data_IF_472730559798
#
_entry.id   IF_472730559798
#
_cell.length_a   1.000
_cell.length_b   1.000
_cell.length_c   1.000
_cell.angle_alpha   90.00
_cell.angle_beta   90.00
_cell.angle_gamma   90.00
#
_symmetry.space_group_name_H-M   'P 1'
#
loop_
_entity.id
_entity.type
_entity.pdbx_description
1 polymer ?
#
# COMPACT_ATOMS: atom_id res chain seq x y z
N UNK A 1 12.54 7.53 -22.39
CA UNK A 1 11.86 5.90 -22.19
C UNK A 1 10.45 6.37 -22.45
N UNK A 2 9.78 5.52 -22.86
CA UNK A 2 8.13 5.63 -23.01
C UNK A 2 7.53 4.25 -22.10
N UNK A 3 6.85 5.03 -21.12
CA UNK A 3 6.01 3.82 -20.17
C UNK A 3 4.82 4.15 -20.53
N UNK A 4 3.75 3.17 -20.62
CA UNK A 4 2.57 3.10 -20.82
C UNK A 4 1.86 1.93 -19.94
N UNK A 5 1.05 2.39 -19.44
CA UNK A 5 -0.04 2.11 -17.95
C UNK A 5 -1.29 1.58 -18.77
N UNK A 6 -1.64 0.53 -18.57
CA UNK A 6 -2.93 0.01 -19.03
C UNK A 6 -3.45 0.22 -17.42
N UNK A 7 -4.81 0.45 -18.02
CA UNK A 7 -5.67 1.08 -16.24
C UNK A 7 -6.61 -0.02 -16.65
N UNK A 8 -6.87 -0.97 -15.61
CA UNK A 8 -7.55 -2.68 -16.15
C UNK A 8 -8.55 -2.95 -15.12
N UNK A 9 -9.99 -3.13 -14.88
CA UNK A 9 -10.82 -3.32 -14.20
C UNK A 9 -10.36 -4.85 -13.83
N UNK A 10 -9.80 -5.55 -12.95
CA UNK A 10 -9.77 -6.98 -12.73
C UNK A 10 -11.03 -7.71 -11.79
N UNK A 11 -12.20 -6.93 -11.36
CA UNK A 11 -12.68 -7.47 -10.44
C UNK A 11 -12.38 -8.00 -9.42
N UNK A 12 -12.90 -9.22 -9.00
CA UNK A 12 -12.59 -9.92 -8.23
C UNK A 12 -11.08 -10.82 -7.71
N UNK A 13 -10.31 -10.76 -9.22
CA UNK A 13 -8.82 -10.83 -9.23
C UNK A 13 -8.07 -9.80 -8.97
N UNK A 14 -7.06 -10.21 -8.27
CA UNK A 14 -5.57 -9.40 -8.00
C UNK A 14 -5.41 -9.24 -9.66
N UNK A 15 -5.11 -10.38 -10.16
CA UNK A 15 -5.67 -9.69 -12.00
C UNK A 15 -3.93 -10.02 -12.50
N UNK A 16 -2.88 -10.57 -11.73
CA UNK A 16 -1.50 -10.80 -12.16
C UNK A 16 -1.05 -10.65 -13.30
N UNK A 17 -1.56 -12.03 -13.94
CA UNK A 17 -1.77 -12.79 -14.69
C UNK A 17 -2.38 -12.03 -16.36
N UNK A 18 -3.45 -11.86 -15.42
CA UNK A 18 -4.37 -11.32 -16.82
C UNK A 18 -3.95 -9.76 -17.48
N UNK A 19 -3.19 -8.94 -16.27
CA UNK A 19 -2.47 -7.79 -16.82
C UNK A 19 -1.36 -8.18 -18.00
N UNK A 20 -0.30 -9.04 -17.28
CA UNK A 20 0.49 -9.74 -18.21
C UNK A 20 0.46 -9.92 -19.79
N UNK A 21 -0.42 -10.87 -19.78
CA UNK A 21 -1.24 -11.22 -21.15
C UNK A 21 -1.59 -10.01 -21.65
N UNK A 22 -2.51 -9.09 -21.47
CA UNK A 22 -3.18 -7.71 -22.09
C UNK A 22 -1.72 -6.91 -22.75
N UNK A 23 -0.66 -6.93 -21.75
CA UNK A 23 0.37 -6.48 -21.80
C UNK A 23 1.46 -6.54 -22.88
N UNK A 24 1.56 -7.98 -22.88
CA UNK A 24 2.23 -9.02 -24.40
C UNK A 24 1.05 -8.63 -25.67
N UNK A 25 -0.54 -8.36 -25.20
CA UNK A 25 -1.22 -8.24 -26.05
C UNK A 25 -1.49 -7.20 -26.90
N UNK A 26 -1.37 -6.10 -26.49
CA UNK A 26 -1.07 -4.74 -26.79
C UNK A 26 0.69 -4.42 -27.22
N UNK A 27 2.02 -5.12 -27.28
CA UNK A 27 2.70 -4.63 -27.26
C UNK A 27 3.13 -4.75 -28.89
N UNK A 28 3.10 -5.26 -29.94
CA UNK A 28 3.24 -5.04 -31.36
C UNK A 28 2.47 -3.83 -31.84
N UNK A 29 1.12 -3.60 -31.52
CA UNK A 29 0.44 -2.23 -31.21
C UNK A 29 1.19 -1.10 -31.28
N UNK A 30 2.20 -0.84 -29.59
CA UNK A 30 2.73 -0.07 -29.20
C UNK A 30 4.08 0.29 -30.19
N UNK A 31 4.58 -0.38 -30.51
CA UNK A 31 6.03 -0.76 -31.47
C UNK A 31 5.42 -0.26 -32.83
N UNK A 32 4.53 -0.70 -33.16
CA UNK A 32 4.09 -0.02 -34.58
C UNK A 32 3.71 1.17 -34.48
N UNK A 33 2.94 1.78 -33.58
CA UNK A 33 2.58 3.30 -33.26
C UNK A 33 3.98 4.39 -32.99
N UNK A 34 5.02 3.38 -32.08
CA UNK A 34 5.41 4.40 -31.44
C UNK A 34 7.13 4.02 -32.54
N UNK A 35 7.56 3.01 -33.07
CA UNK A 35 8.55 2.90 -33.78
C UNK A 35 9.69 2.25 -32.88
N UNK A 36 9.52 2.02 -31.68
CA UNK A 36 10.26 1.77 -30.73
C UNK A 36 10.05 0.18 -30.31
N UNK A 37 10.84 -0.17 -29.42
CA UNK A 37 10.89 -1.13 -28.97
C UNK A 37 10.52 -1.36 -27.64
N UNK A 38 9.26 -2.43 -27.41
CA UNK A 38 8.63 -2.92 -26.02
C UNK A 38 9.86 -3.69 -25.20
N UNK A 39 10.23 -3.34 -23.54
CA UNK A 39 10.94 -4.51 -23.13
C UNK A 39 10.16 -5.32 -22.23
N UNK A 40 9.49 -4.51 -20.83
CA UNK A 40 8.93 -5.43 -19.96
C UNK A 40 7.09 -4.68 -20.09
N UNK A 41 7.20 -5.96 -20.00
CA UNK A 41 5.14 -6.43 -19.86
C UNK A 41 4.64 -6.72 -18.53
N UNK A 42 4.89 -6.02 -17.53
CA UNK A 42 4.78 -6.65 -16.05
C UNK A 42 3.83 -6.18 -15.17
N UNK A 43 2.98 -6.24 -14.22
CA UNK A 43 2.05 -5.79 -13.51
C UNK A 43 3.24 -4.58 -12.56
N UNK A 44 2.77 -3.73 -12.20
CA UNK A 44 2.93 -2.40 -11.10
C UNK A 44 2.60 -3.33 -9.60
N UNK A 45 3.23 -3.40 -8.18
CA UNK A 45 2.61 -3.71 -7.30
C UNK A 45 2.72 -2.36 -6.43
N UNK A 46 2.60 -1.29 -6.93
CA UNK A 46 2.43 0.16 -6.22
C UNK A 46 0.73 0.04 -6.98
N UNK A 47 -0.40 -0.29 -6.47
CA UNK A 47 -1.79 -0.22 -6.91
C UNK A 47 -2.33 0.59 -5.98
N UNK A 48 -1.67 1.82 -6.42
CA UNK A 48 -2.49 3.64 -6.11
C UNK A 48 -3.69 3.69 -6.71
N UNK A 49 -4.01 2.46 -7.29
CA UNK A 49 -5.77 2.67 -7.91
C UNK A 49 -6.73 1.70 -6.93
N UNK A 50 -5.91 1.01 -6.13
CA UNK A 50 -6.61 -0.13 -5.85
C UNK A 50 -6.72 0.17 -3.80
N UNK A 51 -6.85 1.58 -3.65
CA UNK A 51 -7.30 2.27 -2.28
C UNK A 51 -8.48 1.43 -1.24
N UNK A 52 -8.09 0.82 -0.38
CA UNK A 52 -9.26 0.43 0.95
C UNK A 52 -8.71 1.51 1.92
N UNK A 53 -9.74 2.10 2.55
CA UNK A 53 -10.08 2.71 3.99
C UNK A 53 -10.69 2.50 4.90
N UNK A 54 -10.32 2.13 6.30
CA UNK A 54 -10.94 2.14 7.58
C UNK A 54 -10.71 3.64 8.58
N UNK A 55 -11.80 3.18 9.26
CA UNK A 55 -11.75 4.32 10.71
C UNK A 55 -12.37 3.92 11.74
N UNK A 56 -12.41 4.48 12.72
CA UNK A 56 -12.52 3.91 13.93
C UNK A 56 -12.36 5.55 14.62
N UNK A 57 -13.81 5.76 16.09
CA UNK A 57 -13.77 6.58 16.43
C UNK A 57 -13.72 5.55 18.02
N UNK A 58 -12.94 6.41 19.29
CA UNK A 58 -12.80 5.76 20.75
C UNK A 58 -12.85 6.94 21.57
N UNK A 59 -14.41 7.02 22.18
CA UNK A 59 -14.08 7.57 23.42
C UNK A 59 -12.60 8.09 24.33
N UNK A 60 -12.76 9.21 24.71
CA UNK A 60 -11.29 8.64 25.45
C UNK A 60 -11.83 8.42 26.37
N UNK A 61 -12.78 8.44 27.33
CA UNK A 61 -12.95 7.90 28.39
C UNK A 61 -12.62 5.83 28.72
N UNK A 62 -12.84 5.64 27.41
CA UNK A 62 -12.57 3.97 26.65
C UNK A 62 -11.19 3.83 26.79
N UNK A 63 -10.23 5.24 26.72
CA UNK A 63 -8.96 4.48 26.76
C UNK A 63 -7.97 4.58 27.87
N UNK A 64 -8.70 4.76 29.03
CA UNK A 64 -8.00 4.85 30.01
C UNK A 64 -7.73 3.67 30.83
N UNK A 65 -6.33 3.33 31.62
CA UNK A 65 -5.80 2.32 32.19
C UNK A 65 -4.43 2.71 32.79
N UNK A 66 -3.99 1.59 33.48
CA UNK A 66 -2.50 1.25 33.51
C UNK A 66 -2.23 2.74 34.49
N UNK A 67 -2.96 3.39 35.10
CA UNK A 67 -2.46 5.11 35.71
C UNK A 67 -2.34 6.47 35.05
N UNK A 68 -3.22 5.91 33.74
CA UNK A 68 -3.65 7.11 32.45
C UNK A 68 -5.10 7.39 32.62
N UNK A 69 -5.36 8.38 32.67
CA UNK A 69 -6.72 9.18 32.39
C UNK A 69 -6.54 9.00 30.90
N UNK A 70 -7.79 8.77 30.48
CA UNK A 70 -8.21 8.79 28.77
C UNK A 70 -7.11 10.01 27.91
N UNK A 71 -7.96 11.17 28.38
CA UNK A 71 -7.27 12.13 27.91
C UNK A 71 -5.62 11.74 27.20
N UNK A 72 -5.08 11.58 28.63
CA UNK A 72 -3.43 10.95 28.36
C UNK A 72 -3.19 9.84 27.48
N UNK A 73 -3.90 9.04 27.63
CA UNK A 73 -3.31 7.98 26.51
C UNK A 73 -3.68 8.90 25.01
N UNK A 74 -4.97 9.43 24.86
CA UNK A 74 -5.26 9.99 23.65
C UNK A 74 -4.12 11.08 22.96
N UNK A 75 -3.60 11.76 23.94
CA UNK A 75 -2.61 12.61 23.89
C UNK A 75 -1.30 11.79 23.18
N UNK A 76 -0.72 10.58 24.24
CA UNK A 76 0.24 10.02 23.44
C UNK A 76 0.31 8.83 22.55
N UNK A 77 -1.21 9.12 21.86
CA UNK A 77 -1.27 7.88 20.88
C UNK A 77 -1.10 9.20 19.31
N UNK A 78 -0.97 10.29 20.07
CA UNK A 78 -1.02 11.97 19.13
C UNK A 78 0.51 11.96 18.38
N UNK A 79 1.02 12.10 19.52
CA UNK A 79 2.33 12.03 20.12
C UNK A 79 3.03 11.27 18.81
N UNK A 80 2.81 9.86 19.49
CA UNK A 80 3.65 8.82 18.55
C UNK A 80 3.41 8.58 16.91
N UNK A 81 2.30 9.26 16.92
CA UNK A 81 1.41 9.15 15.30
C UNK A 81 2.82 10.68 14.51
N UNK A 82 2.74 11.55 15.25
CA UNK A 82 3.46 12.64 14.78
C UNK A 82 4.61 11.84 14.20
N UNK A 83 5.33 11.65 15.58
CA UNK A 83 6.82 10.77 15.26
C UNK A 83 7.17 10.11 14.15
N UNK A 84 5.97 9.04 14.23
CA UNK A 84 5.88 8.17 13.03
C UNK A 84 5.75 8.91 11.49
N UNK A 85 5.15 10.20 11.44
CA UNK A 85 5.45 11.26 10.44
C UNK A 85 6.62 11.74 9.95
N UNK A 86 7.69 11.88 11.38
CA UNK A 86 8.36 13.23 11.00
C UNK A 86 9.68 12.20 10.89
N UNK A 87 9.85 10.73 11.79
CA UNK A 87 10.95 10.10 11.25
C UNK A 87 10.80 8.76 10.45
N UNK A 88 11.76 8.13 9.60
CA UNK A 88 12.02 6.98 8.80
C UNK A 88 12.14 5.91 9.55
N UNK A 89 13.16 6.04 10.67
CA UNK A 89 13.07 5.25 11.84
C UNK A 89 12.15 4.34 12.18
N UNK A 90 11.19 5.59 12.84
CA UNK A 90 9.95 5.12 13.88
C UNK A 90 9.08 5.28 12.73
N UNK A 91 8.83 5.51 11.56
CA UNK A 91 7.83 5.10 10.50
C UNK A 91 7.76 3.91 10.17
N UNK A 92 9.14 3.35 10.02
CA UNK A 92 9.06 1.65 9.61
C UNK A 92 8.44 1.12 10.81
N UNK A 93 9.07 0.89 12.17
CA UNK A 93 8.47 0.00 13.44
C UNK A 93 6.74 0.75 12.83
N UNK A 94 6.42 1.49 13.03
CA UNK A 94 4.59 2.08 12.87
C UNK A 94 4.20 1.16 11.79
N UNK A 95 4.60 1.20 10.79
CA UNK A 95 3.97 0.76 9.54
C UNK A 95 4.25 -0.88 9.66
N UNK A 96 5.58 -1.20 9.97
CA UNK A 96 5.22 -3.25 10.56
C UNK A 96 4.43 -3.14 11.90
N UNK A 97 3.76 -2.92 12.77
CA UNK A 97 3.12 -2.90 13.35
C UNK A 97 1.75 -2.87 12.64
N UNK A 98 1.27 -1.97 11.91
CA UNK A 98 -0.04 -2.43 11.05
C UNK A 98 -0.14 -3.80 9.85
N UNK A 99 1.12 -4.17 9.50
CA UNK A 99 1.49 -4.95 8.76
C UNK A 99 1.10 -6.30 9.56
N UNK A 100 1.70 -6.50 10.46
CA UNK A 100 1.46 -7.15 11.32
C UNK A 100 -0.17 -7.84 11.50
N UNK A 101 -1.28 -7.06 11.13
CA UNK A 101 -2.67 -7.34 11.29
C UNK A 101 -2.91 -6.85 9.76
N UNK A 102 -2.57 -7.11 8.78
CA UNK A 102 -2.61 -7.51 7.36
C UNK A 102 -2.18 -8.28 6.57
N UNK A 103 -1.03 -8.87 7.23
CA UNK A 103 -0.17 -9.70 6.78
C UNK A 103 -1.45 -11.51 7.08
N UNK A 104 -1.38 -11.34 7.73
CA UNK A 104 -2.33 -12.95 8.56
C UNK A 104 -3.75 -12.67 7.97
N UNK A 105 -4.25 -11.78 7.86
CA UNK A 105 -5.68 -11.83 6.86
C UNK A 105 -5.11 -12.47 5.78
N UNK A 106 -4.02 -11.78 4.86
CA UNK A 106 -3.66 -12.42 3.37
C UNK A 106 -3.34 -13.54 3.56
N UNK A 107 -2.68 -13.90 4.02
CA UNK A 107 -2.08 -15.52 4.21
C UNK A 107 -3.36 -16.33 4.70
N UNK A 108 -4.17 -16.28 5.35
CA UNK A 108 -5.32 -17.16 5.93
C UNK A 108 -6.59 -17.14 4.44
N UNK A 109 -6.57 -16.04 3.76
CA UNK A 109 -7.59 -15.74 2.54
C UNK A 109 -6.20 -16.44 1.25
N UNK A 110 -5.22 -16.93 1.65
CA UNK A 110 -4.66 -17.21 0.24
C UNK A 110 -3.89 -16.47 -0.65
N UNK A 111 -4.21 -14.97 0.18
CA UNK A 111 -3.31 -13.66 -1.20
C UNK A 111 -2.35 -13.72 -0.78
N UNK A 112 -1.64 -12.84 -1.88
CA UNK A 112 0.30 -12.53 -1.73
C UNK A 112 0.69 -11.58 -0.88
N UNK A 113 0.81 -11.55 0.33
CA UNK A 113 1.12 -10.95 1.55
C UNK A 113 2.55 -10.02 0.54
N UNK A 114 3.08 -10.29 -0.31
CA UNK A 114 4.36 -9.68 -0.78
C UNK A 114 4.12 -8.29 -1.60
N UNK A 115 3.04 -8.78 -2.31
CA UNK A 115 2.40 -7.69 -3.46
C UNK A 115 1.52 -6.75 -2.13
N UNK A 116 0.89 -6.61 -1.02
CA UNK A 116 0.79 -6.55 -0.12
C UNK A 116 1.78 -5.40 0.25
N UNK A 117 2.67 -5.53 0.86
CA UNK A 117 3.62 -4.78 1.38
C UNK A 117 4.34 -3.97 0.69
N UNK A 118 4.49 -4.58 -0.29
CA UNK A 118 5.57 -3.60 -1.62
C UNK A 118 4.75 -2.28 -1.54
N UNK A 119 3.28 -2.84 -2.17
CA UNK A 119 2.50 -1.79 -2.29
C UNK A 119 2.30 -0.67 -1.24
N UNK A 120 1.97 -1.17 -0.01
CA UNK A 120 1.92 -0.93 1.29
C UNK A 120 3.06 0.64 1.63
N UNK A 121 4.33 0.15 1.62
CA UNK A 121 5.94 0.53 1.89
C UNK A 121 5.54 1.37 0.27
N UNK A 122 5.50 1.19 -0.31
CA UNK A 122 6.01 2.41 -1.36
C UNK A 122 5.16 3.75 -1.84
N UNK A 123 3.70 3.09 -1.19
CA UNK A 123 2.82 4.16 -0.89
C UNK A 123 3.19 5.15 -0.16
N UNK A 124 4.00 4.56 1.04
CA UNK A 124 3.98 5.52 2.29
C UNK A 124 5.37 6.04 1.91
N UNK A 125 5.91 6.18 0.62
CA UNK A 125 7.03 6.85 0.36
C UNK A 125 6.52 7.88 -0.71
N UNK A 126 5.34 7.93 -1.24
CA UNK A 126 4.94 8.22 -2.18
C UNK A 126 5.50 10.23 -2.43
N UNK A 127 5.64 10.30 -0.74
CA UNK A 127 5.59 12.22 -0.50
C UNK A 127 7.32 12.38 -1.02
N UNK A 128 7.96 11.29 -1.07
CA UNK A 128 9.64 11.56 -1.52
C UNK A 128 9.96 11.39 -0.07
N UNK A 129 10.05 10.99 1.10
CA UNK A 129 9.22 10.45 2.28
C UNK A 129 8.98 9.12 2.61
N UNK A 130 9.60 8.24 3.11
CA UNK A 130 8.94 7.11 3.99
C UNK A 130 8.47 7.97 5.00
N UNK A 131 6.74 7.99 5.29
CA UNK A 131 6.32 8.07 6.10
C UNK A 131 5.06 6.94 7.03
N UNK A 132 4.67 7.21 8.01
CA UNK A 132 2.98 6.38 7.94
C UNK A 132 2.25 6.73 7.18
#
# INVERSE_FOLDING_TARGET
>A
MLVVHLLVDTRDARGAQSHEGMCEGVAPLIESITGGKVFLRIVSNLSDRSLARAQCRIPAEALGGANYSGEQVRDGIIVAADFAHVDPYRAATHNKGIMNGIDPVAIATGNDWRAIEAGAHAYAARGGRYSR
#
